data_IF_922095212446
#
_entry.id   IF_922095212446
#
_cell.length_a   1.000
_cell.length_b   1.000
_cell.length_c   1.000
_cell.angle_alpha   90.00
_cell.angle_beta   90.00
_cell.angle_gamma   90.00
#
_symmetry.space_group_name_H-M   'P 1'
#
loop_
_entity.id
_entity.type
_entity.pdbx_description
1 polymer ?
#
# COMPACT_ATOMS: atom_id res chain seq x y z
N UNK A 1 -4.71 -1.74 11.69
CA UNK A 1 -5.40 -0.91 10.91
C UNK A 1 -4.84 0.18 10.73
N UNK A 2 -3.81 0.96 10.15
CA UNK A 2 -2.73 2.30 10.23
C UNK A 2 -3.81 3.23 9.33
N UNK A 3 -4.12 4.38 9.99
CA UNK A 3 -4.67 5.57 8.94
C UNK A 3 -4.63 5.84 7.52
N UNK A 4 -3.10 5.31 6.97
CA UNK A 4 -3.11 5.13 5.63
C UNK A 4 -3.36 4.22 4.99
N UNK A 5 -3.89 2.88 5.32
CA UNK A 5 -4.31 1.86 4.90
C UNK A 5 -5.29 2.26 5.02
N UNK A 6 -6.28 2.69 5.86
CA UNK A 6 -7.90 3.06 5.98
C UNK A 6 -8.22 4.15 4.79
N UNK A 7 -7.46 5.20 4.33
CA UNK A 7 -7.86 6.09 3.28
C UNK A 7 -7.30 5.53 1.64
N UNK A 8 -6.65 4.55 1.62
CA UNK A 8 -6.19 3.75 0.40
C UNK A 8 -7.18 2.42 -0.07
N UNK A 9 -7.95 2.04 1.48
CA UNK A 9 -9.11 1.13 1.06
C UNK A 9 -10.24 2.16 0.60
N UNK A 10 -10.47 3.57 0.88
CA UNK A 10 -11.59 3.93 0.41
C UNK A 10 -11.70 4.66 -0.52
N UNK A 11 -10.05 5.44 -1.09
CA UNK A 11 -9.64 5.68 -2.47
C UNK A 11 -10.13 4.21 -3.34
N UNK A 12 -9.99 4.14 -4.99
CA UNK A 12 -10.25 3.03 -5.39
C UNK A 12 -9.25 1.91 -6.14
N UNK A 13 -7.91 2.78 -5.40
CA UNK A 13 -6.80 2.24 -6.07
C UNK A 13 -5.95 0.82 -4.98
N UNK A 14 -5.39 0.01 -5.75
CA UNK A 14 -4.60 -0.89 -4.71
C UNK A 14 -3.54 -0.57 -5.15
N UNK A 15 -3.22 0.12 -6.05
CA UNK A 15 -1.62 0.72 -6.45
C UNK A 15 -1.38 2.11 -5.99
N UNK A 16 -0.39 2.53 -5.65
CA UNK A 16 -0.11 3.88 -5.03
C UNK A 16 1.69 3.81 -5.44
N UNK A 17 1.67 5.20 -5.50
CA UNK A 17 3.15 5.57 -5.36
C UNK A 17 3.13 6.93 -3.70
N UNK A 18 4.66 7.12 -4.05
CA UNK A 18 4.68 8.20 -2.51
C UNK A 18 4.35 9.68 -2.77
N UNK A 19 4.42 9.49 -4.85
CA UNK A 19 3.62 10.90 -4.86
C UNK A 19 2.22 11.19 -4.73
N UNK A 20 1.46 10.21 -4.93
CA UNK A 20 -0.05 9.85 -4.72
C UNK A 20 -0.25 9.54 -3.22
N UNK A 21 0.60 9.03 -2.30
CA UNK A 21 0.87 9.53 -0.73
C UNK A 21 0.54 11.05 -0.14
N UNK A 22 1.70 12.11 -0.98
CA UNK A 22 1.32 13.71 -0.77
C UNK A 22 0.16 14.21 -1.13
N UNK A 23 -0.94 13.61 -1.64
CA UNK A 23 -2.19 14.26 -2.28
C UNK A 23 -2.81 13.58 -1.35
N UNK A 24 -3.00 12.44 -0.79
CA UNK A 24 -3.84 11.85 -0.28
C UNK A 24 -3.54 11.49 1.39
N UNK A 25 -2.75 12.49 2.21
CA UNK A 25 -2.10 12.50 3.25
C UNK A 25 -1.32 14.16 3.61
N UNK A 26 -2.40 14.37 4.59
CA UNK A 26 -1.94 16.23 4.66
C UNK A 26 -0.48 15.38 5.21
N UNK A 27 0.49 16.56 5.52
CA UNK A 27 1.51 16.20 6.59
C UNK A 27 3.20 16.50 5.61
N UNK A 28 3.91 16.48 6.43
CA UNK A 28 5.45 16.66 6.35
C UNK A 28 5.80 14.92 5.73
N UNK A 29 7.08 14.77 4.54
CA UNK A 29 7.52 14.01 4.43
C UNK A 29 7.89 12.71 5.13
N UNK A 30 8.35 13.51 5.84
CA UNK A 30 9.02 12.55 7.59
C UNK A 30 7.62 12.01 8.00
N UNK A 31 6.17 12.44 8.25
CA UNK A 31 5.39 11.84 8.74
C UNK A 31 5.12 10.69 8.10
N UNK A 32 4.43 10.97 7.06
CA UNK A 32 3.82 9.72 5.48
C UNK A 32 5.31 8.64 5.55
N UNK A 33 6.54 9.22 5.68
CA UNK A 33 7.56 7.88 5.84
C UNK A 33 7.33 6.76 6.90
N UNK A 34 6.81 7.34 8.04
CA UNK A 34 6.61 7.24 8.97
C UNK A 34 5.36 5.80 9.11
N UNK A 35 4.54 6.81 8.32
CA UNK A 35 3.01 5.65 8.02
C UNK A 35 3.60 4.64 7.34
N UNK A 36 4.09 4.93 6.03
CA UNK A 36 4.20 3.84 4.81
C UNK A 36 5.33 2.88 6.11
N UNK A 37 6.54 3.22 6.89
CA UNK A 37 7.17 1.91 7.33
C UNK A 37 6.61 1.77 8.21
N UNK A 38 5.60 2.13 9.43
CA UNK A 38 4.62 1.42 10.09
C UNK A 38 3.73 0.34 8.93
N UNK A 39 3.04 1.01 8.06
CA UNK A 39 2.13 -0.13 7.12
C UNK A 39 3.10 -1.25 6.41
N UNK A 40 4.05 -0.80 5.82
CA UNK A 40 5.14 -2.24 5.38
C UNK A 40 5.33 -3.16 6.77
N UNK A 41 5.63 -2.70 8.03
CA UNK A 41 6.07 -3.36 9.04
C UNK A 41 4.83 -3.95 9.83
N UNK A 42 3.71 -3.92 9.42
CA UNK A 42 2.37 -4.77 9.70
C UNK A 42 1.77 -5.65 8.67
N UNK A 43 2.38 -5.24 7.35
CA UNK A 43 1.74 -6.28 6.31
C UNK A 43 0.89 -5.88 6.03
N UNK A 44 0.32 -4.18 6.02
CA UNK A 44 -0.73 -4.19 5.61
C UNK A 44 -1.03 -3.17 3.75
N UNK A 45 0.67 -2.90 3.62
CA UNK A 45 1.22 -3.03 2.71
C UNK A 45 2.53 -3.65 1.90
N UNK A 46 2.65 -4.12 0.82
CA UNK A 46 3.18 -4.41 0.06
C UNK A 46 4.14 -3.56 -1.09
N UNK A 47 5.10 -3.91 -1.15
CA UNK A 47 6.83 -2.75 -1.81
C UNK A 47 6.69 -3.85 -2.77
N UNK A 48 6.15 -2.67 -4.44
CA UNK A 48 6.52 -3.57 -5.73
C UNK A 48 7.66 -3.23 -6.14
N UNK A 49 8.13 -2.09 -5.85
CA UNK A 49 9.22 -1.36 -6.39
C UNK A 49 9.83 -0.30 -6.00
N UNK A 50 11.04 0.42 -5.73
CA UNK A 50 11.27 1.42 -4.92
C UNK A 50 10.01 2.83 -5.78
N UNK A 51 9.54 3.46 -4.30
CA UNK A 51 8.71 4.55 -4.48
C UNK A 51 6.96 3.90 -5.17
N UNK A 52 6.92 3.02 -5.15
CA UNK A 52 5.32 1.80 -5.63
C UNK A 52 5.13 0.96 -4.87
N UNK A 53 4.07 1.07 -4.61
CA UNK A 53 3.34 0.22 -3.02
C UNK A 53 2.09 0.03 -3.91
N UNK A 54 1.62 -1.44 -3.13
CA UNK A 54 0.17 -1.89 -3.10
C UNK A 54 -0.05 -2.44 -1.92
N UNK A 55 -1.51 -2.56 -1.48
CA UNK A 55 -2.39 -2.78 -0.69
C UNK A 55 -2.24 -4.60 -0.16
N UNK A 56 -1.67 -4.86 0.87
CA UNK A 56 -1.93 -6.32 0.93
C UNK A 56 -3.32 -6.70 0.70
N UNK A 57 -3.30 -8.20 -0.23
CA UNK A 57 -4.32 -8.68 -0.58
C UNK A 57 -5.49 -9.06 0.55
N UNK A 58 -5.27 -8.83 1.71
CA UNK A 58 -6.39 -8.83 2.35
C UNK A 58 -7.18 -7.43 3.09
N UNK A 59 -6.80 -6.30 2.55
CA UNK A 59 -7.05 -5.18 2.46
C UNK A 59 -7.35 -4.41 1.01
N UNK A 60 -8.04 -5.59 0.03
CA UNK A 60 -7.69 -5.32 -1.56
C UNK A 60 -9.63 -4.96 -1.37
N UNK A 61 -10.14 -4.42 -2.03
CA UNK A 61 -11.68 -4.23 -2.16
C UNK A 61 -11.91 -5.56 -3.64
N UNK A 62 -11.02 -5.14 -4.34
CA UNK A 62 -10.79 -5.96 -5.71
C UNK A 62 -9.72 -6.52 -5.84
N UNK A 63 -9.82 -8.06 -5.60
CA UNK A 63 -8.82 -8.90 -5.68
C UNK A 63 -7.89 -8.36 -6.96
N UNK A 64 -6.77 -7.80 -6.56
CA UNK A 64 -5.78 -7.99 -7.57
C UNK A 64 -5.25 -9.24 -7.67
N UNK A 65 -5.72 -10.15 -8.84
CA UNK A 65 -5.96 -11.66 -9.27
C UNK A 65 -4.19 -11.71 -9.69
N UNK A 66 -3.31 -10.45 -10.24
CA UNK A 66 -2.17 -10.90 -10.85
C UNK A 66 -0.96 -11.00 -9.53
N UNK A 67 -1.54 -10.59 -8.82
CA UNK A 67 -0.20 -10.51 -7.37
C UNK A 67 -0.66 -11.85 -6.66
N UNK A 68 -1.66 -12.54 -6.69
CA UNK A 68 -1.53 -13.99 -5.55
C UNK A 68 -1.03 -14.57 -6.77
N UNK A 69 -1.18 -14.54 -8.03
CA UNK A 69 -0.32 -15.64 -8.76
C UNK A 69 1.26 -15.26 -8.86
N UNK A 70 1.89 -14.32 -8.88
CA UNK A 70 3.09 -14.26 -8.47
C UNK A 70 3.29 -14.63 -7.53
N UNK A 71 2.94 -14.82 -6.33
CA UNK A 71 3.64 -14.96 -4.73
C UNK A 71 3.11 -16.92 -5.27
N UNK A 72 2.70 -17.49 -5.69
CA UNK A 72 2.47 -18.95 -5.69
C UNK A 72 2.99 -19.52 -7.11
N UNK A 73 4.00 -19.24 -7.70
CA UNK A 73 5.20 -20.18 -8.19
C UNK A 73 5.95 -20.84 -7.49
N UNK A 74 5.66 -21.56 -6.91
CA UNK A 74 7.40 -22.37 -6.62
C UNK A 74 8.22 -22.51 -8.01
N UNK A 75 9.00 -22.58 -7.67
CA UNK A 75 9.87 -22.54 -8.50
C UNK A 75 10.42 -23.79 -8.77
#
# INVERSE_FOLDING_TARGET
MNRLTKLLFHSAGNLFTYADLSVLLEGSDHSRHGLVKRALAAGEILRLRRGLYCLAPEYQKKTCIWFYYLQQTPA
#
